data_IF_279234286019
#
_entry.id   IF_279234286019
#
_cell.length_a   1.000
_cell.length_b   1.000
_cell.length_c   1.000
_cell.angle_alpha   90.00
_cell.angle_beta   90.00
_cell.angle_gamma   90.00
#
_symmetry.space_group_name_H-M   'P 1'
#
loop_
_entity.id
_entity.type
_entity.pdbx_description
1 polymer ?
#
# COMPACT_ATOMS: atom_id res chain seq x y z
N UNK A 1 -28.10 -79.13 -31.18
CA UNK A 1 -28.79 -78.53 -32.37
C UNK A 1 -28.14 -77.34 -32.53
N UNK A 2 -26.83 -76.95 -32.26
CA UNK A 2 -26.94 -75.95 -33.91
C UNK A 2 -27.43 -74.38 -33.05
N UNK A 3 -26.51 -73.76 -33.17
CA UNK A 3 -25.72 -73.00 -33.57
C UNK A 3 -26.20 -72.05 -34.67
N UNK A 4 -25.44 -70.86 -34.28
CA UNK A 4 -25.40 -69.36 -34.90
C UNK A 4 -25.60 -67.98 -34.39
N UNK A 5 -24.25 -67.39 -33.94
CA UNK A 5 -23.84 -66.49 -34.90
C UNK A 5 -23.64 -65.42 -35.05
N UNK A 6 -23.48 -64.25 -33.98
CA UNK A 6 -22.75 -62.85 -34.04
C UNK A 6 -23.56 -61.53 -34.43
N UNK A 7 -23.38 -59.86 -34.12
CA UNK A 7 -22.60 -59.64 -34.14
C UNK A 7 -23.27 -58.35 -33.01
N UNK A 8 -23.10 -57.78 -32.03
CA UNK A 8 -21.55 -56.70 -32.46
C UNK A 8 -22.03 -55.33 -32.60
N UNK A 9 -22.27 -54.61 -31.03
CA UNK A 9 -22.32 -53.08 -31.15
C UNK A 9 -22.30 -52.78 -29.55
N UNK A 10 -21.63 -51.03 -29.61
CA UNK A 10 -20.87 -50.75 -28.29
C UNK A 10 -21.93 -50.41 -27.02
N UNK A 11 -21.32 -50.13 -25.97
CA UNK A 11 -21.63 -49.98 -24.63
C UNK A 11 -22.37 -48.17 -24.61
N UNK A 12 -23.26 -48.38 -23.50
CA UNK A 12 -24.35 -46.86 -23.42
C UNK A 12 -23.47 -46.44 -22.31
N UNK A 13 -23.19 -45.03 -22.49
CA UNK A 13 -22.72 -43.96 -21.77
C UNK A 13 -23.51 -43.86 -20.44
N UNK A 14 -23.26 -43.40 -19.67
CA UNK A 14 -24.01 -43.66 -18.35
C UNK A 14 -22.80 -42.87 -17.41
N UNK A 15 -22.27 -42.13 -16.80
CA UNK A 15 -21.73 -41.43 -15.41
C UNK A 15 -22.81 -41.03 -15.07
N UNK A 16 -22.74 -41.59 -13.43
CA UNK A 16 -23.48 -40.58 -12.54
C UNK A 16 -22.62 -40.74 -11.52
N UNK A 17 -21.63 -40.85 -11.08
CA UNK A 17 -20.93 -40.37 -9.17
C UNK A 17 -21.18 -39.14 -8.62
N UNK A 18 -22.18 -38.86 -8.12
CA UNK A 18 -22.28 -37.59 -7.81
C UNK A 18 -21.57 -37.61 -6.13
N UNK A 19 -20.26 -37.59 -6.84
CA UNK A 19 -19.48 -37.07 -5.55
C UNK A 19 -19.44 -35.42 -5.23
N UNK A 20 -20.71 -35.21 -4.58
CA UNK A 20 -20.90 -33.73 -4.32
C UNK A 20 -19.67 -32.85 -3.08
N UNK A 21 -18.58 -33.07 -3.21
CA UNK A 21 -17.29 -32.62 -2.68
C UNK A 21 -17.54 -31.52 -2.97
N UNK A 22 -17.91 -30.53 -2.67
CA UNK A 22 -17.49 -28.76 -3.09
C UNK A 22 -15.62 -28.82 -3.38
N UNK A 23 -15.69 -28.54 -4.65
CA UNK A 23 -14.29 -27.80 -4.77
C UNK A 23 -14.04 -26.91 -4.08
N UNK A 24 -13.33 -26.80 -3.07
CA UNK A 24 -13.04 -25.44 -2.20
C UNK A 24 -12.74 -24.31 -3.56
N UNK A 25 -13.60 -23.51 -3.42
CA UNK A 25 -13.86 -22.62 -4.45
C UNK A 25 -12.47 -21.48 -3.30
N UNK A 26 -11.50 -21.96 -4.03
CA UNK A 26 -9.93 -21.01 -3.72
C UNK A 26 -10.45 -19.41 -3.84
N UNK A 27 -10.46 -19.11 -2.76
CA UNK A 27 -10.77 -17.66 -2.87
C UNK A 27 -10.54 -16.74 -4.32
N UNK A 28 -10.77 -16.31 -5.32
CA UNK A 28 -10.06 -15.87 -6.42
C UNK A 28 -9.43 -14.56 -5.69
N UNK A 29 -8.37 -14.67 -6.13
CA UNK A 29 -7.18 -14.18 -5.76
C UNK A 29 -7.22 -13.04 -6.39
N UNK A 30 -7.87 -11.67 -5.07
CA UNK A 30 -8.01 -10.39 -4.89
C UNK A 30 -6.65 -9.84 -5.32
N UNK A 31 -6.43 -9.58 -6.44
CA UNK A 31 -5.18 -8.58 -7.26
C UNK A 31 -6.14 -6.83 -6.55
N UNK A 32 -4.54 -6.55 -6.20
CA UNK A 32 -4.62 -4.45 -5.71
C UNK A 32 -4.86 -4.12 -6.90
N UNK A 33 -6.03 -3.26 -7.19
CA UNK A 33 -6.86 -2.26 -8.65
C UNK A 33 -6.24 -0.93 -7.96
N UNK A 34 -5.44 -0.08 -8.12
CA UNK A 34 -5.55 1.71 -7.82
C UNK A 34 -6.38 2.41 -8.54
N UNK A 35 -6.92 1.88 -9.71
CA UNK A 35 -8.04 2.22 -10.53
C UNK A 35 -9.30 1.91 -10.25
N UNK A 36 -9.42 0.95 -9.10
CA UNK A 36 -10.79 0.92 -8.81
C UNK A 36 -11.31 1.86 -7.81
N UNK A 37 -12.39 1.46 -7.10
CA UNK A 37 -13.13 1.60 -6.15
C UNK A 37 -12.55 1.00 -4.51
N UNK A 38 -12.26 2.21 -3.86
CA UNK A 38 -11.75 1.01 -2.61
C UNK A 38 -12.58 1.22 -1.32
N UNK A 39 -13.24 0.20 -1.03
CA UNK A 39 -14.42 0.60 0.20
C UNK A 39 -13.56 0.22 1.41
N UNK A 40 -14.08 0.34 2.17
CA UNK A 40 -13.11 0.00 3.81
C UNK A 40 -13.97 0.20 5.09
N UNK A 41 -14.49 -1.21 5.41
CA UNK A 41 -15.36 -1.42 6.47
C UNK A 41 -14.73 -1.49 7.81
N UNK A 42 -15.05 -0.73 8.81
CA UNK A 42 -14.49 -0.86 10.15
C UNK A 42 -16.04 -0.48 11.30
N UNK A 43 -15.35 -0.64 12.43
CA UNK A 43 -16.60 -0.39 13.32
C UNK A 43 -15.96 0.71 13.71
N UNK A 44 -16.95 1.40 14.76
CA UNK A 44 -16.83 3.26 15.33
C UNK A 44 -18.08 2.72 16.55
N UNK A 45 -17.34 3.32 17.69
CA UNK A 45 -18.18 3.18 18.74
C UNK A 45 -18.51 4.53 19.19
N UNK A 46 -20.23 4.40 19.36
CA UNK A 46 -20.60 5.99 19.41
C UNK A 46 -21.85 5.71 20.55
N UNK A 47 -22.03 6.62 21.91
CA UNK A 47 -23.11 5.91 22.80
C UNK A 47 -23.39 4.70 23.34
N UNK A 48 -22.07 3.86 23.36
CA UNK A 48 -22.16 2.65 24.12
C UNK A 48 -22.28 2.12 22.91
N UNK A 49 -22.69 1.95 22.04
CA UNK A 49 -23.09 0.89 20.93
C UNK A 49 -21.95 1.04 19.39
N UNK A 50 -21.70 -0.16 19.08
CA UNK A 50 -20.98 -0.40 17.92
C UNK A 50 -21.37 0.06 16.32
N UNK A 51 -21.11 0.47 15.77
CA UNK A 51 -21.86 0.89 14.28
C UNK A 51 -21.10 0.22 13.58
N UNK A 52 -21.46 -0.20 12.16
CA UNK A 52 -20.39 -0.54 11.09
C UNK A 52 -20.59 0.60 10.25
N UNK A 53 -19.50 1.32 9.82
CA UNK A 53 -19.38 2.20 8.91
C UNK A 53 -18.56 2.15 7.62
N UNK A 54 -19.05 2.67 6.11
CA UNK A 54 -17.94 2.18 4.99
C UNK A 54 -17.35 3.79 4.68
N UNK A 55 -16.08 3.22 4.13
CA UNK A 55 -15.60 4.65 3.55
C UNK A 55 -15.13 4.16 2.01
N UNK A 56 -15.76 4.95 1.72
CA UNK A 56 -15.67 4.31 0.09
C UNK A 56 -14.68 5.77 -0.98
N UNK A 57 -13.74 5.44 -1.25
CA UNK A 57 -12.43 6.52 -2.27
C UNK A 57 -12.50 5.42 -3.25
N UNK A 58 -12.48 7.08 -4.73
CA UNK A 58 -11.91 6.48 -6.06
C UNK A 58 -11.07 6.13 -6.42
N UNK A 59 -10.50 5.88 -7.49
CA UNK A 59 -9.44 5.93 -8.10
C UNK A 59 -8.17 6.42 -7.47
N UNK A 60 -7.11 5.59 -7.17
CA UNK A 60 -5.98 6.27 -6.27
C UNK A 60 -4.89 6.59 -6.93
N UNK A 61 -4.74 8.25 -7.46
CA UNK A 61 -3.97 8.73 -8.61
C UNK A 61 -2.77 9.59 -7.76
N UNK A 62 -1.86 9.21 -8.50
CA UNK A 62 -0.63 9.88 -8.09
C UNK A 62 -0.47 11.21 -7.34
N UNK A 63 -1.26 12.20 -8.18
CA UNK A 63 -1.11 13.60 -8.04
C UNK A 63 -1.83 13.76 -6.46
N UNK A 64 -2.39 12.96 -6.31
CA UNK A 64 -3.39 13.06 -4.85
C UNK A 64 -2.59 12.42 -3.71
N UNK A 65 -1.85 10.88 -3.93
CA UNK A 65 -0.84 10.88 -3.04
C UNK A 65 0.55 12.01 -2.80
N UNK A 66 0.87 12.86 -4.05
CA UNK A 66 1.64 13.45 -4.29
C UNK A 66 1.72 14.79 -3.35
N UNK A 67 0.34 15.26 -3.47
CA UNK A 67 -0.25 15.78 -2.39
C UNK A 67 -0.49 15.94 -0.95
N UNK A 68 -0.47 14.59 -0.62
CA UNK A 68 -0.84 14.31 0.46
C UNK A 68 -0.13 13.97 1.53
N UNK A 69 1.12 14.03 0.87
CA UNK A 69 2.46 13.61 0.92
C UNK A 69 3.02 15.04 1.16
N UNK A 70 3.00 15.85 0.52
CA UNK A 70 3.54 17.14 0.60
C UNK A 70 3.02 17.58 2.07
N UNK A 71 1.17 17.90 1.92
CA UNK A 71 0.78 18.56 3.24
C UNK A 71 1.30 17.54 4.73
N UNK A 72 1.44 16.28 4.70
CA UNK A 72 2.02 15.81 5.92
C UNK A 72 3.61 15.95 6.24
N UNK A 73 4.56 16.57 5.39
CA UNK A 73 6.09 16.83 5.75
C UNK A 73 5.76 18.30 5.88
N UNK A 74 4.38 18.84 5.22
CA UNK A 74 4.66 20.44 5.91
C UNK A 74 4.97 21.03 7.12
N UNK A 75 6.33 21.33 7.66
CA UNK A 75 6.74 22.28 8.40
C UNK A 75 5.61 23.62 8.13
N UNK A 76 4.39 24.12 8.56
CA UNK A 76 4.15 25.19 8.33
C UNK A 76 4.92 26.18 9.43
N UNK A 77 5.67 27.30 8.88
CA UNK A 77 5.97 28.39 9.98
C UNK A 77 4.66 29.11 10.75
N UNK A 78 4.09 28.01 11.87
CA UNK A 78 2.53 28.63 12.72
C UNK A 78 3.26 29.06 13.99
N UNK A 79 4.46 28.91 14.57
CA UNK A 79 5.12 29.25 15.56
C UNK A 79 5.34 31.23 15.53
N UNK A 80 5.03 31.58 14.06
CA UNK A 80 4.61 33.17 14.13
C UNK A 80 3.66 33.87 14.56
N UNK A 81 2.82 32.97 14.75
CA UNK A 81 0.74 33.15 14.89
C UNK A 81 0.52 32.96 16.52
N UNK A 82 1.18 32.50 17.36
CA UNK A 82 1.13 32.39 18.35
C UNK A 82 1.84 32.74 19.65
N UNK A 83 2.27 34.14 19.37
CA UNK A 83 2.15 35.12 20.52
C UNK A 83 0.81 35.44 20.99
N UNK A 84 0.00 34.44 21.78
CA UNK A 84 -0.99 34.45 22.28
C UNK A 84 -0.72 33.29 23.58
N UNK A 85 -0.45 33.91 24.58
CA UNK A 85 -0.51 32.96 26.38
C UNK A 85 -1.75 32.34 26.19
N UNK A 86 -1.61 30.72 25.73
CA UNK A 86 -2.59 29.84 26.32
C UNK A 86 -1.94 28.68 26.70
N UNK A 87 -1.87 28.75 27.74
CA UNK A 87 -0.73 27.63 28.96
C UNK A 87 -1.82 26.54 28.89
N UNK A 88 -2.13 25.82 27.50
CA UNK A 88 -2.94 24.44 27.67
C UNK A 88 -2.44 23.98 26.52
N UNK A 89 -1.98 22.87 26.84
CA UNK A 89 -0.97 21.49 26.45
C UNK A 89 -2.28 20.90 25.42
N UNK A 90 -2.10 20.52 24.26
CA UNK A 90 -2.24 19.61 23.01
C UNK A 90 -2.52 20.06 21.54
N UNK A 91 -1.73 21.15 21.23
CA UNK A 91 -1.64 21.49 20.00
C UNK A 91 -0.12 20.81 18.99
N UNK A 92 -0.19 19.53 19.56
CA UNK A 92 0.46 18.88 18.46
C UNK A 92 -0.18 17.69 17.83
N UNK A 93 -1.83 18.00 17.48
CA UNK A 93 -2.54 17.32 16.83
C UNK A 93 -1.99 17.20 15.53
N UNK A 94 -1.20 15.92 15.06
CA UNK A 94 0.03 15.70 13.96
C UNK A 94 -0.43 16.62 12.73
N UNK A 95 0.70 16.94 12.03
CA UNK A 95 0.46 17.43 10.40
C UNK A 95 -0.07 15.96 9.99
N UNK A 96 -0.10 15.36 9.89
CA UNK A 96 -0.08 13.86 9.18
C UNK A 96 -1.85 13.67 9.57
N UNK A 97 -2.23 13.81 10.32
CA UNK A 97 -3.76 13.89 10.62
C UNK A 97 -4.70 14.92 10.06
N UNK A 98 -4.13 16.37 10.31
CA UNK A 98 -4.90 17.33 9.30
C UNK A 98 -4.44 17.20 7.79
N UNK A 99 -3.61 16.72 6.97
CA UNK A 99 -3.28 15.65 5.88
C UNK A 99 -4.61 14.94 6.10
N UNK A 100 -4.35 13.88 6.59
CA UNK A 100 -5.21 12.70 6.43
C UNK A 100 -7.30 13.28 6.43
N UNK A 101 -6.95 14.28 7.05
CA UNK A 101 -8.69 14.75 7.14
C UNK A 101 -8.58 15.75 5.55
N UNK A 102 -7.73 16.44 5.09
CA UNK A 102 -7.74 17.10 3.60
C UNK A 102 -7.15 16.13 2.54
N UNK A 103 -6.88 15.42 2.60
CA UNK A 103 -7.05 14.22 1.67
C UNK A 103 -8.75 13.21 1.64
N UNK A 104 -9.35 13.60 2.51
CA UNK A 104 -10.52 12.55 2.70
C UNK A 104 -11.52 13.63 1.79
N UNK A 105 -11.59 14.57 2.51
CA UNK A 105 -12.12 15.95 1.74
C UNK A 105 -12.23 16.56 0.78
N UNK A 106 -10.89 15.91 0.03
CA UNK A 106 -10.52 16.53 -1.60
C UNK A 106 -10.58 15.08 -2.65
N UNK A 107 -10.45 13.98 -2.17
CA UNK A 107 -10.84 12.95 -2.55
C UNK A 107 -11.74 12.46 -3.51
N UNK A 108 -12.69 13.11 -3.05
CA UNK A 108 -14.26 12.81 -3.56
C UNK A 108 -14.88 11.46 -2.85
N UNK A 109 -14.26 11.03 -1.72
CA UNK A 109 -14.63 10.26 -0.81
C UNK A 109 -16.16 10.21 0.11
N UNK A 110 -16.67 9.30 -0.02
CA UNK A 110 -18.10 9.25 0.10
C UNK A 110 -18.31 8.45 1.98
N UNK A 111 -18.55 7.94 2.59
CA UNK A 111 -19.41 7.72 3.47
C UNK A 111 -20.52 7.01 3.84
N UNK A 112 -20.87 5.65 4.37
CA UNK A 112 -22.05 4.93 4.54
C UNK A 112 -22.08 4.48 5.56
N UNK A 113 -23.41 4.50 6.56
CA UNK A 113 -23.64 4.14 8.01
C UNK A 113 -23.71 5.36 8.42
N UNK A 114 -23.20 6.63 8.38
CA UNK A 114 -23.53 7.48 9.25
C UNK A 114 -24.47 8.33 9.53
N UNK A 115 -25.48 8.79 10.07
CA UNK A 115 -26.72 9.38 10.32
C UNK A 115 -26.59 11.20 9.98
N UNK A 116 -25.23 11.90 10.24
CA UNK A 116 -24.32 12.75 10.04
C UNK A 116 -22.95 13.14 8.97
N UNK A 117 -22.92 14.03 9.64
CA UNK A 117 -21.33 14.49 9.17
C UNK A 117 -20.36 13.29 10.08
N UNK A 118 -19.44 13.10 8.88
CA UNK A 118 -17.89 11.58 9.08
C UNK A 118 -17.46 12.86 10.11
N UNK A 119 -16.59 12.33 11.49
CA UNK A 119 -15.44 12.70 12.63
C UNK A 119 -14.08 12.85 11.96
N UNK A 120 -13.60 13.69 12.40
CA UNK A 120 -12.03 14.08 11.80
C UNK A 120 -11.44 12.87 12.00
N UNK A 121 -11.77 12.00 13.09
CA UNK A 121 -10.78 11.01 13.36
C UNK A 121 -11.19 9.76 12.62
N UNK A 122 -12.92 9.54 12.14
CA UNK A 122 -13.12 8.49 11.49
C UNK A 122 -12.39 8.77 9.82
N UNK A 123 -12.11 9.89 9.38
CA UNK A 123 -11.50 10.27 8.33
C UNK A 123 -9.95 10.16 8.03
N UNK A 124 -9.39 10.26 9.05
CA UNK A 124 -8.06 9.83 9.14
C UNK A 124 -7.61 8.78 9.33
N UNK A 125 -8.31 8.20 10.25
CA UNK A 125 -8.45 6.06 10.06
C UNK A 125 -8.88 5.40 8.97
N UNK A 126 -9.42 6.37 7.87
CA UNK A 126 -9.69 5.41 6.58
C UNK A 126 -9.10 5.59 5.90
N UNK A 127 -8.41 7.12 5.91
CA UNK A 127 -7.10 7.65 4.93
C UNK A 127 -6.32 6.86 5.24
N UNK A 128 -5.61 6.39 6.59
CA UNK A 128 -4.42 5.28 7.07
C UNK A 128 -4.68 3.93 6.66
N UNK A 129 -6.08 3.76 6.74
CA UNK A 129 -6.11 2.36 6.14
C UNK A 129 -6.06 2.38 4.82
N UNK A 130 -6.55 3.38 3.74
CA UNK A 130 -5.84 3.48 2.31
C UNK A 130 -4.62 3.19 1.96
N UNK A 131 -3.54 4.33 2.66
CA UNK A 131 -2.39 4.27 2.27
C UNK A 131 -1.63 2.93 3.32
N UNK A 132 -2.24 2.36 4.04
CA UNK A 132 -1.29 1.33 4.71
C UNK A 132 -0.77 0.33 4.13
N UNK A 133 0.65 -0.25 4.87
CA UNK A 133 1.20 -1.25 3.83
C UNK A 133 1.87 -2.15 4.81
N UNK A 134 2.37 -3.39 4.73
CA UNK A 134 2.86 -3.91 6.08
C UNK A 134 3.88 -4.84 4.98
N UNK A 135 5.61 -5.19 5.46
CA UNK A 135 6.09 -6.19 4.89
C UNK A 135 6.19 -7.21 5.51
N UNK A 136 6.18 -8.42 4.50
CA UNK A 136 5.94 -9.74 5.28
C UNK A 136 7.23 -10.02 5.34
N UNK A 137 7.18 -11.18 6.09
CA UNK A 137 9.01 -12.58 5.88
C UNK A 137 8.74 -13.33 4.52
N UNK A 138 9.49 -13.40 4.12
CA UNK A 138 9.52 -14.23 2.87
C UNK A 138 9.18 -15.89 3.67
N UNK A 139 8.23 -16.27 3.11
CA UNK A 139 8.36 -18.14 3.34
C UNK A 139 9.41 -18.72 3.04
N UNK A 140 9.67 -19.92 4.03
CA UNK A 140 10.65 -20.66 3.41
C UNK A 140 10.56 -21.39 2.29
N UNK A 141 11.51 -22.04 1.43
CA UNK A 141 11.46 -22.48 0.30
C UNK A 141 10.91 -24.20 0.84
N UNK A 142 9.88 -24.44 0.04
CA UNK A 142 9.63 -26.26 0.19
C UNK A 142 10.68 -26.90 0.22
N UNK A 143 11.02 -28.26 1.07
CA UNK A 143 11.96 -28.80 1.18
C UNK A 143 12.80 -29.23 -0.04
N UNK A 144 11.78 -29.61 -1.01
CA UNK A 144 12.27 -30.33 -2.58
C UNK A 144 13.25 -29.11 -3.08
N UNK A 145 12.87 -27.82 -2.99
CA UNK A 145 13.48 -26.89 -3.12
C UNK A 145 14.85 -26.76 -3.23
N UNK A 146 16.00 -26.67 -3.98
CA UNK A 146 16.99 -26.58 -3.75
C UNK A 146 17.71 -25.07 -3.36
N UNK A 147 18.99 -24.64 -2.99
CA UNK A 147 19.16 -23.56 -2.23
C UNK A 147 20.32 -23.26 -3.63
N UNK A 148 20.12 -22.42 -4.18
CA UNK A 148 20.62 -21.81 -5.18
C UNK A 148 22.52 -21.89 -4.87
N UNK A 149 23.42 -22.06 -5.91
CA UNK A 149 24.77 -22.12 -5.29
C UNK A 149 24.96 -20.66 -5.73
N UNK A 150 24.68 -19.52 -6.25
CA UNK A 150 25.08 -17.90 -5.88
C UNK A 150 23.67 -17.23 -5.69
N UNK A 151 23.72 -16.48 -4.37
CA UNK A 151 23.24 -15.69 -4.48
C UNK A 151 22.32 -14.46 -5.81
N UNK A 152 21.24 -14.71 -6.06
CA UNK A 152 20.74 -13.72 -7.23
C UNK A 152 20.50 -12.50 -7.00
N UNK A 153 20.97 -11.40 -8.01
CA UNK A 153 21.10 -10.43 -7.84
C UNK A 153 20.21 -9.26 -7.10
N UNK A 154 19.29 -10.57 -7.18
CA UNK A 154 17.55 -9.73 -6.97
C UNK A 154 16.89 -10.05 -5.51
N UNK A 155 16.23 -8.90 -4.57
CA UNK A 155 15.41 -9.10 -3.77
C UNK A 155 14.14 -9.20 -3.65
N UNK A 156 13.60 -10.43 -3.45
CA UNK A 156 12.13 -10.28 -3.36
C UNK A 156 11.44 -9.50 -1.94
N UNK A 157 10.66 -8.54 -2.62
CA UNK A 157 10.01 -8.08 -1.35
C UNK A 157 8.15 -8.37 -1.23
N UNK A 158 7.77 -9.21 0.01
CA UNK A 158 5.75 -9.35 0.13
C UNK A 158 5.72 -8.11 1.04
N UNK A 159 4.27 -7.25 0.17
CA UNK A 159 3.53 -6.17 0.87
C UNK A 159 1.92 -6.49 1.04
N UNK A 160 2.14 -6.50 2.43
CA UNK A 160 0.38 -6.94 2.89
C UNK A 160 0.15 -5.44 2.75
N UNK A 161 -1.33 -5.34 2.12
CA UNK A 161 -2.14 -4.21 2.14
C UNK A 161 -3.49 -4.18 2.24
N UNK A 162 -4.20 -3.61 2.18
CA UNK A 162 -6.11 -3.59 2.06
C UNK A 162 -6.79 -2.99 0.94
N UNK A 163 -7.00 -3.86 -0.37
CA UNK A 163 -7.85 -3.44 -0.94
C UNK A 163 -9.34 -3.86 -0.98
N UNK A 164 -10.42 -3.05 -1.04
CA UNK A 164 -12.04 -3.27 -1.02
C UNK A 164 -12.05 -4.11 0.39
N UNK A 165 -11.93 -3.88 1.41
CA UNK A 165 -11.72 -4.16 2.81
C UNK A 165 -11.08 -5.66 3.01
N UNK A 166 -11.01 -6.29 1.51
CA UNK A 166 -9.69 -7.58 2.12
C UNK A 166 -8.35 -7.32 1.87
N UNK A 167 -7.41 -8.37 2.85
CA UNK A 167 -6.03 -8.20 3.03
C UNK A 167 -5.78 -8.43 1.57
N UNK A 168 -4.77 -8.10 0.80
CA UNK A 168 -3.84 -8.24 -0.46
C UNK A 168 -1.98 -8.50 -0.15
N UNK A 169 -2.46 -9.65 -0.84
CA UNK A 169 -0.71 -9.48 -0.66
C UNK A 169 0.05 -9.17 -2.41
N UNK A 170 1.04 -8.40 -2.22
CA UNK A 170 1.52 -7.87 -3.19
C UNK A 170 2.73 -8.01 -3.42
N UNK A 171 3.41 -8.42 -4.71
CA UNK A 171 5.09 -8.71 -4.50
C UNK A 171 5.88 -8.09 -5.89
N UNK A 172 7.04 -7.54 -5.09
CA UNK A 172 8.12 -6.50 -5.93
C UNK A 172 9.62 -7.67 -5.87
N UNK A 173 10.10 -7.76 -7.17
CA UNK A 173 11.24 -8.47 -7.38
C UNK A 173 12.33 -7.02 -7.57
N UNK A 174 12.98 -6.66 -6.88
CA UNK A 174 14.03 -5.52 -7.21
C UNK A 174 15.31 -6.13 -7.98
N UNK A 175 16.19 -5.23 -8.23
CA UNK A 175 17.79 -5.62 -8.25
C UNK A 175 18.36 -5.02 -7.47
N UNK A 176 19.55 -5.33 -7.30
CA UNK A 176 20.51 -5.20 -5.61
C UNK A 176 20.72 -3.53 -6.91
N UNK A 177 20.65 -3.16 -5.29
CA UNK A 177 21.07 -1.53 -5.41
C UNK A 177 22.49 -1.05 -6.15
N UNK A 178 22.56 -0.13 -7.18
CA UNK A 178 23.76 0.53 -7.48
C UNK A 178 24.33 1.08 -6.36
N UNK A 179 25.76 1.20 -6.62
CA UNK A 179 26.43 2.20 -5.37
C UNK A 179 25.47 3.29 -5.38
N UNK A 180 25.82 4.74 -7.05
CA UNK A 180 24.70 5.52 -7.20
C UNK A 180 23.52 5.91 -6.64
N UNK A 181 22.63 4.72 -6.51
CA UNK A 181 21.29 4.74 -6.56
C UNK A 181 21.52 4.67 -4.39
N UNK A 182 22.17 3.98 -4.07
CA UNK A 182 22.61 4.15 -2.64
C UNK A 182 22.92 5.41 -2.05
N UNK A 183 24.21 6.27 -3.17
CA UNK A 183 24.08 7.63 -2.31
C UNK A 183 23.19 8.69 -3.02
N UNK A 184 22.12 7.96 -4.03
CA UNK A 184 21.10 9.02 -4.36
C UNK A 184 20.02 8.86 -2.96
N UNK A 185 19.55 7.82 -1.92
CA UNK A 185 19.08 7.45 -1.30
C UNK A 185 19.19 8.07 0.04
N UNK A 186 20.61 7.97 0.44
CA UNK A 186 21.14 9.04 1.24
C UNK A 186 21.39 10.39 1.36
N UNK A 187 21.14 10.76 -0.02
CA UNK A 187 20.96 12.46 -0.14
C UNK A 187 19.40 12.50 0.07
N UNK A 188 18.60 11.72 -0.56
CA UNK A 188 17.44 11.98 -0.33
C UNK A 188 16.67 11.77 1.19
N UNK A 189 17.71 11.31 2.08
CA UNK A 189 17.04 11.22 3.62
C UNK A 189 17.67 12.20 4.06
N UNK A 190 19.09 12.59 3.91
CA UNK A 190 19.56 14.10 4.29
C UNK A 190 19.52 14.94 4.06
N UNK A 191 18.19 14.78 3.37
CA UNK A 191 17.33 16.07 3.06
C UNK A 191 16.60 16.69 3.80
N UNK A 192 16.79 17.15 4.84
CA UNK A 192 16.40 17.86 6.01
C UNK A 192 16.95 19.48 5.37
N UNK A 193 16.07 19.98 3.94
CA UNK A 193 16.04 20.96 3.29
C UNK A 193 15.24 22.43 4.02
N UNK A 194 15.86 22.82 5.60
CA UNK A 194 16.16 24.26 5.96
C UNK A 194 16.60 24.67 4.68
N UNK A 195 15.48 25.50 3.66
CA UNK A 195 15.63 26.56 2.98
C UNK A 195 15.61 27.93 3.62
N UNK A 196 17.03 28.23 3.98
CA UNK A 196 17.30 29.20 4.54
C UNK A 196 16.62 30.41 3.62
N UNK A 197 15.72 30.65 3.78
CA UNK A 197 14.80 32.16 3.34
C UNK A 197 16.44 32.76 3.37
N UNK A 198 16.97 33.80 2.55
CA UNK A 198 18.27 34.93 2.44
C UNK A 198 17.59 35.78 2.56
N UNK A 199 16.47 36.09 2.75
CA UNK A 199 15.79 37.50 2.72
C UNK A 199 14.30 37.58 3.95
N UNK A 200 14.09 38.34 4.71
CA UNK A 200 13.09 38.71 5.55
C UNK A 200 11.79 38.98 4.34
N UNK A 201 10.91 38.28 4.73
CA UNK A 201 9.48 38.05 4.07
C UNK A 201 9.58 37.08 3.14
N UNK A 202 10.75 36.14 2.93
CA UNK A 202 10.53 34.63 2.01
C UNK A 202 9.49 33.55 2.98
N UNK A 203 8.46 33.15 2.36
CA UNK A 203 7.90 32.16 2.46
C UNK A 203 8.27 30.79 2.82
N UNK A 204 8.99 30.14 3.40
CA UNK A 204 9.72 28.70 3.69
C UNK A 204 9.29 27.82 2.15
N UNK A 205 10.16 27.33 1.55
CA UNK A 205 10.62 26.86 0.53
C UNK A 205 9.79 25.47 0.95
N UNK A 206 9.37 24.72 -0.27
CA UNK A 206 8.97 22.84 0.03
C UNK A 206 9.77 21.88 0.19
N UNK A 207 9.17 21.20 0.86
CA UNK A 207 9.99 20.12 0.59
C UNK A 207 8.97 19.26 -0.37
N UNK A 208 10.43 18.59 -1.73
CA UNK A 208 9.32 17.37 -2.69
C UNK A 208 9.54 16.64 -1.66
N UNK A 209 8.17 15.92 -2.08
CA UNK A 209 7.58 14.35 -1.65
C UNK A 209 8.62 13.43 -1.95
N UNK A 210 9.29 12.70 -1.25
CA UNK A 210 10.44 11.71 -1.21
C UNK A 210 9.07 10.73 -1.62
N UNK A 211 8.61 10.33 -1.93
CA UNK A 211 7.34 9.63 -2.42
C UNK A 211 7.54 9.48 -4.37
N UNK A 212 7.68 10.12 -4.40
CA UNK A 212 8.00 10.75 -6.17
C UNK A 212 9.42 10.23 -6.63
N UNK A 213 10.50 10.42 -5.92
CA UNK A 213 12.05 10.02 -6.36
C UNK A 213 11.75 8.48 -5.82
N UNK A 214 11.36 8.30 -4.86
CA UNK A 214 11.55 6.72 -4.38
C UNK A 214 10.69 6.11 -5.38
N UNK A 215 9.60 6.20 -5.44
CA UNK A 215 8.77 5.88 -7.27
C UNK A 215 9.62 5.76 -8.22
N UNK A 216 10.23 6.49 -8.40
CA UNK A 216 11.16 6.77 -9.80
C UNK A 216 12.69 5.68 -9.56
N UNK A 217 13.03 5.75 -8.23
CA UNK A 217 14.16 4.72 -8.12
C UNK A 217 13.36 3.49 -7.60
N UNK A 218 12.39 2.73 -7.53
CA UNK A 218 11.64 2.02 -7.84
C UNK A 218 11.41 1.33 -9.34
N UNK A 219 11.11 2.04 -9.99
CA UNK A 219 11.02 1.87 -11.94
C UNK A 219 12.43 1.85 -12.23
N UNK A 220 13.32 2.36 -11.94
CA UNK A 220 14.69 1.25 -12.07
C UNK A 220 15.51 0.45 -11.61
N UNK A 221 14.48 -0.25 -10.63
CA UNK A 221 15.20 -1.83 -9.75
C UNK A 221 14.50 -2.37 -10.11
N UNK A 222 13.05 -2.25 -10.83
CA UNK A 222 12.21 -3.44 -10.57
C UNK A 222 12.05 -4.30 -11.47
N UNK A 223 12.20 -5.86 -11.66
CA UNK A 223 12.44 -6.85 -12.39
C UNK A 223 11.08 -6.75 -12.69
N UNK A 224 10.18 -7.01 -11.28
CA UNK A 224 8.79 -7.69 -11.75
C UNK A 224 7.63 -7.58 -10.97
N UNK A 225 6.74 -6.96 -10.89
CA UNK A 225 5.61 -7.11 -9.42
C UNK A 225 4.63 -7.98 -10.05
N UNK A 226 3.90 -8.28 -8.50
CA UNK A 226 2.60 -9.40 -8.62
C UNK A 226 1.83 -9.36 -7.54
N UNK A 227 -0.39 -9.78 -8.19
CA UNK A 227 -0.72 -9.22 -6.98
C UNK A 227 -1.29 -7.97 -7.68
N UNK A 228 -1.02 -7.62 -8.65
CA UNK A 228 -1.76 -6.05 -8.95
C UNK A 228 -2.90 -6.58 -10.45
N UNK A 229 -3.71 -5.92 -10.39
CA UNK A 229 -4.39 -6.17 -11.66
C UNK A 229 -4.45 -5.32 -12.36
N UNK A 230 -3.41 -3.96 -12.27
CA UNK A 230 -2.99 -2.73 -13.41
C UNK A 230 -2.10 -2.39 -12.81
N UNK A 231 -1.94 -0.84 -12.67
CA UNK A 231 -0.57 -0.33 -12.44
C UNK A 231 -0.43 -0.26 -10.57
N UNK A 232 1.05 -0.30 -10.48
CA UNK A 232 1.35 -0.16 -8.65
C UNK A 232 1.41 1.20 -7.96
N UNK A 233 0.50 1.79 -7.46
CA UNK A 233 0.22 3.11 -7.44
C UNK A 233 1.49 3.58 -6.67
N UNK A 234 1.66 4.96 -6.70
CA UNK A 234 2.96 6.08 -6.13
C UNK A 234 3.47 4.99 -4.68
N UNK A 235 2.21 5.11 -3.75
CA UNK A 235 2.63 5.09 -2.41
C UNK A 235 3.51 3.60 -1.87
N UNK A 236 3.00 2.78 -3.16
CA UNK A 236 3.09 1.09 -2.94
C UNK A 236 5.11 1.22 -3.22
N UNK A 237 4.95 1.57 -4.46
CA UNK A 237 6.49 2.14 -5.25
C UNK A 237 7.43 2.46 -4.45
N UNK A 238 7.05 3.57 -3.58
CA UNK A 238 7.70 4.55 -2.57
C UNK A 238 7.91 3.53 -1.54
N UNK A 239 7.37 2.73 -0.87
CA UNK A 239 7.53 2.05 0.28
C UNK A 239 8.29 0.71 -0.07
N UNK A 240 7.81 0.10 -1.28
CA UNK A 240 9.38 -1.12 -1.93
C UNK A 240 10.31 -0.58 -2.21
N UNK A 241 10.72 0.78 -2.37
CA UNK A 241 11.84 1.35 -2.61
C UNK A 241 12.69 1.70 -1.50
N UNK A 242 11.62 2.56 -0.34
CA UNK A 242 12.40 2.72 1.15
C UNK A 242 12.91 1.32 1.64
N UNK A 243 12.16 0.11 1.64
CA UNK A 243 12.33 -0.87 2.28
C UNK A 243 13.66 -1.51 1.93
N UNK A 244 13.79 -1.64 0.44
CA UNK A 244 14.87 -2.42 -0.46
C UNK A 244 16.13 -1.63 -0.38
N UNK A 245 15.87 -0.44 -0.58
CA UNK A 245 17.54 0.89 0.02
C UNK A 245 17.70 0.57 1.27
N UNK A 246 17.03 0.58 2.26
CA UNK A 246 17.19 0.50 3.54
C UNK A 246 17.63 -0.84 4.04
N UNK A 247 17.07 -1.83 3.55
CA UNK A 247 18.14 -3.36 3.98
C UNK A 247 19.58 -3.04 3.44
N UNK A 248 19.35 -2.72 1.73
CA UNK A 248 20.71 -2.60 1.06
C UNK A 248 21.70 -2.07 1.69
N UNK A 249 21.28 -0.57 2.12
CA UNK A 249 22.16 0.08 2.94
C UNK A 249 22.58 -0.38 4.82
N UNK A 250 21.75 -1.55 5.29
CA UNK A 250 22.23 -2.01 6.36
C UNK A 250 23.65 -3.00 6.17
N UNK A 251 23.13 -3.61 4.82
CA UNK A 251 24.30 -4.69 4.23
C UNK A 251 25.66 -4.48 4.15
N UNK A 252 25.81 -3.27 3.75
CA UNK A 252 26.93 -2.67 3.06
C UNK A 252 27.42 -1.45 4.30
N UNK A 253 26.65 -1.37 5.56
CA UNK A 253 27.35 -0.80 6.86
C UNK A 253 27.39 -1.20 7.97
N UNK A 254 26.76 -2.62 7.69
CA UNK A 254 27.04 -3.49 8.95
C UNK A 254 26.90 -3.22 10.56
N UNK A 255 25.54 -2.72 10.30
CA UNK A 255 24.44 -2.56 11.82
C UNK A 255 23.24 -3.82 11.65
#
# INVERSE_FOLDING_TARGET
MEIAERTGEEPIDGIVERSGVPAKVEPAEVNYDADAEQRFKFQTERSGRMYTVVHVFGPILDEQVLEYERARNQRLGEAEYSEADDDDATAITSTGFNAAINFWNKSGASAEGYAGKVSDRDKAFAVGLLFGTEFESLHLASEEDLCPETGDDQSTLVMRCLFDGQEVYTNAVLKTATPNQIEQFENLQSRTLLVKGTKFGQRDQRIPAKAKRLAEMFDQMVVSTDGYAGRVPLHHKAAFALRHLRSEQKAITGN
#
